data_IF_014734062920
#
_entry.id   IF_014734062920
#
_cell.length_a   1.000
_cell.length_b   1.000
_cell.length_c   1.000
_cell.angle_alpha   90.00
_cell.angle_beta   90.00
_cell.angle_gamma   90.00
#
_symmetry.space_group_name_H-M   'P 1'
#
loop_
_entity.id
_entity.type
_entity.pdbx_description
1 polymer ?
#
# COMPACT_ATOMS: atom_id res chain seq x y z
N UNK A 1 16.89 -4.72 14.83
CA UNK A 1 16.04 -3.76 15.51
C UNK A 1 16.70 -2.21 15.61
N UNK A 2 16.80 -1.48 14.02
CA UNK A 2 17.68 0.37 14.51
C UNK A 2 16.92 0.95 15.26
N UNK A 3 17.18 1.31 16.71
CA UNK A 3 16.65 2.55 17.07
C UNK A 3 16.15 3.51 16.00
N UNK A 4 15.04 3.98 16.22
CA UNK A 4 15.02 4.76 15.04
C UNK A 4 15.45 6.26 15.48
N UNK A 5 15.92 7.52 14.90
CA UNK A 5 16.04 8.61 15.08
C UNK A 5 15.83 9.46 15.97
N UNK A 6 16.63 10.08 16.90
CA UNK A 6 15.97 10.76 18.23
C UNK A 6 15.05 11.87 17.59
N UNK A 7 13.89 12.59 18.26
CA UNK A 7 13.22 13.40 17.90
C UNK A 7 14.17 14.96 17.91
N UNK A 8 14.26 15.49 16.98
CA UNK A 8 14.83 17.13 16.72
C UNK A 8 14.68 18.15 18.39
N UNK A 9 13.93 17.68 18.70
CA UNK A 9 13.09 18.30 20.25
C UNK A 9 14.07 18.00 20.67
N UNK A 10 14.23 16.73 20.86
CA UNK A 10 14.95 15.93 22.40
C UNK A 10 16.43 16.75 22.16
N UNK A 11 16.67 16.13 20.99
CA UNK A 11 18.33 16.93 20.88
C UNK A 11 18.57 18.18 21.43
N UNK A 12 18.01 18.90 20.75
CA UNK A 12 17.81 20.45 21.01
C UNK A 12 17.83 20.97 22.62
N UNK A 13 16.80 20.19 23.73
CA UNK A 13 16.61 19.99 24.96
C UNK A 13 18.07 19.68 25.28
N UNK A 14 18.82 18.64 24.72
CA UNK A 14 20.24 18.12 25.46
C UNK A 14 21.12 19.19 25.41
N UNK A 15 21.13 19.83 24.13
CA UNK A 15 22.10 20.36 23.62
C UNK A 15 21.53 22.16 24.35
N UNK A 16 20.55 22.48 24.52
CA UNK A 16 20.40 23.63 25.41
C UNK A 16 20.66 23.36 27.27
N UNK A 17 20.85 21.64 27.97
CA UNK A 17 21.15 21.48 29.44
C UNK A 17 22.54 21.37 29.06
N UNK A 18 23.50 21.26 28.24
CA UNK A 18 24.97 20.70 28.42
C UNK A 18 25.38 22.25 27.96
N UNK A 19 24.42 23.21 27.47
CA UNK A 19 25.52 24.62 27.62
C UNK A 19 24.76 25.38 28.94
N UNK A 20 24.22 24.99 29.23
CA UNK A 20 23.53 25.72 30.80
C UNK A 20 24.57 25.05 31.96
N UNK A 21 24.46 23.58 31.95
CA UNK A 21 25.26 23.37 32.81
C UNK A 21 27.36 23.64 32.56
N UNK A 22 27.60 23.60 31.27
CA UNK A 22 28.88 24.26 30.57
C UNK A 22 29.00 25.82 31.42
N UNK A 23 27.87 26.26 31.37
CA UNK A 23 27.92 27.81 31.86
C UNK A 23 28.19 27.84 33.50
N UNK A 24 27.39 27.65 34.10
CA UNK A 24 26.65 27.24 35.68
C UNK A 24 28.16 26.52 36.23
N UNK A 25 28.99 25.64 35.65
CA UNK A 25 29.90 24.80 36.89
C UNK A 25 31.24 24.89 36.02
N UNK A 26 31.22 26.42 34.90
CA UNK A 26 32.48 26.35 34.13
C UNK A 26 33.37 25.22 34.11
N UNK A 27 32.47 24.17 33.48
CA UNK A 27 33.31 23.12 32.64
C UNK A 27 34.26 23.39 31.65
N UNK A 28 35.18 22.34 31.22
CA UNK A 28 36.02 22.68 29.98
C UNK A 28 35.05 21.76 28.97
N UNK A 29 34.42 21.05 29.39
CA UNK A 29 33.29 20.15 28.61
C UNK A 29 32.64 19.21 29.32
N UNK A 30 31.29 19.25 28.81
CA UNK A 30 29.73 18.54 28.87
C UNK A 30 29.24 17.98 28.16
N UNK A 31 29.01 16.63 28.10
CA UNK A 31 28.56 15.66 27.25
C UNK A 31 27.86 14.55 27.47
N UNK A 32 26.94 14.84 26.75
CA UNK A 32 25.51 13.59 26.89
C UNK A 32 25.87 12.20 26.23
N UNK A 33 26.23 11.45 26.64
CA UNK A 33 26.25 10.08 25.88
C UNK A 33 24.33 9.05 26.08
N UNK A 34 24.40 8.63 24.95
CA UNK A 34 23.51 7.47 24.86
C UNK A 34 23.85 5.96 24.74
N UNK A 35 23.59 5.24 25.37
CA UNK A 35 23.94 4.04 25.10
C UNK A 35 22.97 3.00 23.61
N UNK A 36 23.92 2.33 22.89
CA UNK A 36 23.34 1.71 21.49
C UNK A 36 23.10 0.32 22.14
N UNK A 37 21.81 -0.10 21.83
CA UNK A 37 21.61 -1.23 21.78
C UNK A 37 22.23 -2.44 21.36
N UNK A 38 22.98 -2.05 20.42
CA UNK A 38 23.83 -3.12 19.13
C UNK A 38 24.36 -3.56 19.92
N UNK A 39 25.51 -3.04 20.87
CA UNK A 39 26.86 -2.89 20.89
C UNK A 39 26.94 -3.38 22.57
N UNK A 40 27.73 -3.89 23.17
CA UNK A 40 27.81 -4.00 24.50
C UNK A 40 28.73 -2.92 25.00
N UNK A 41 28.43 -2.11 25.88
CA UNK A 41 28.82 -0.48 26.63
C UNK A 41 29.23 0.51 25.29
N UNK A 42 28.81 0.47 24.14
CA UNK A 42 28.88 1.50 23.06
C UNK A 42 28.10 2.75 23.45
N UNK A 43 28.61 3.62 23.51
CA UNK A 43 27.92 4.95 23.75
C UNK A 43 28.01 6.03 22.54
N UNK A 44 27.13 6.30 21.89
CA UNK A 44 27.20 7.64 21.15
C UNK A 44 26.85 9.08 21.81
N UNK A 45 27.65 10.58 21.31
CA UNK A 45 27.38 11.38 21.79
C UNK A 45 25.98 12.10 21.10
N UNK A 46 25.25 13.03 22.07
CA UNK A 46 24.14 13.25 21.87
C UNK A 46 23.86 14.48 21.53
N UNK A 47 24.66 15.63 22.44
CA UNK A 47 25.35 16.85 22.85
C UNK A 47 26.46 16.90 24.16
N UNK A 48 26.72 17.96 23.48
CA UNK A 48 28.66 18.34 23.48
C UNK A 48 28.39 19.69 23.55
N UNK A 49 29.41 20.11 24.52
CA UNK A 49 29.36 21.75 25.50
C UNK A 49 31.45 21.88 25.62
N UNK A 50 31.85 22.72 25.09
CA UNK A 50 31.34 23.69 24.10
C UNK A 50 31.36 22.68 22.26
N UNK A 51 30.24 23.63 21.47
CA UNK A 51 30.12 22.95 20.10
C UNK A 51 31.34 22.62 19.67
N UNK A 52 32.08 23.51 19.75
CA UNK A 52 33.45 23.40 18.82
C UNK A 52 34.45 22.75 19.41
N UNK A 53 34.28 21.62 19.99
CA UNK A 53 34.78 20.63 20.48
C UNK A 53 34.64 19.52 20.51
N UNK A 54 35.18 18.11 19.43
CA UNK A 54 34.25 16.87 19.08
C UNK A 54 34.20 15.93 20.70
N UNK A 55 33.45 15.37 20.77
CA UNK A 55 33.23 14.50 21.85
C UNK A 55 34.06 12.81 21.84
N UNK A 56 33.79 12.50 23.08
CA UNK A 56 35.59 12.01 22.87
C UNK A 56 34.44 10.28 22.11
N UNK A 57 35.39 9.69 21.15
CA UNK A 57 34.16 8.84 20.47
C UNK A 57 34.40 7.44 21.41
N UNK A 58 33.62 6.52 21.57
CA UNK A 58 33.79 5.28 22.20
C UNK A 58 33.59 5.08 23.57
N UNK A 59 34.41 4.01 24.32
CA UNK A 59 34.64 4.29 26.04
C UNK A 59 35.44 3.69 26.32
N UNK A 60 36.59 4.28 25.69
CA UNK A 60 38.10 4.07 25.80
C UNK A 60 38.33 5.09 27.31
N UNK A 61 37.18 6.30 27.34
CA UNK A 61 37.50 7.67 28.45
C UNK A 61 36.82 6.78 29.90
N UNK A 62 36.03 5.63 29.67
CA UNK A 62 35.37 5.10 30.77
C UNK A 62 36.64 4.78 31.80
N UNK A 63 37.63 4.07 31.23
CA UNK A 63 38.83 3.33 31.58
C UNK A 63 39.86 3.74 32.51
N UNK A 64 40.26 5.32 32.20
CA UNK A 64 41.05 6.37 32.48
C UNK A 64 40.35 7.21 32.92
N UNK A 65 39.55 6.93 34.13
CA UNK A 65 38.67 8.61 34.80
C UNK A 65 40.14 9.75 35.21
N UNK A 66 40.59 10.54 34.92
CA UNK A 66 41.01 11.79 35.57
C UNK A 66 40.02 12.31 36.49
N UNK A 67 40.96 12.38 37.83
CA UNK A 67 40.26 13.48 39.25
C UNK A 67 39.52 14.76 38.58
N UNK A 68 39.68 14.78 37.29
CA UNK A 68 39.23 16.06 36.68
C UNK A 68 37.82 15.70 36.14
N UNK A 69 37.04 14.81 35.89
CA UNK A 69 36.18 14.12 35.42
C UNK A 69 35.50 13.50 36.22
N UNK A 70 33.73 14.06 36.17
CA UNK A 70 33.13 13.55 37.28
C UNK A 70 31.90 12.88 36.06
N UNK A 71 31.69 11.78 36.21
CA UNK A 71 30.66 10.57 35.53
C UNK A 71 29.44 10.71 35.84
N UNK A 72 28.11 11.03 35.40
CA UNK A 72 26.92 10.49 36.31
C UNK A 72 25.92 10.02 35.29
N UNK A 73 25.25 8.59 35.74
CA UNK A 73 24.76 7.64 35.08
C UNK A 73 23.42 8.45 34.81
N UNK A 74 22.88 7.98 33.81
CA UNK A 74 21.66 8.41 33.38
C UNK A 74 20.95 6.95 33.53
N UNK A 75 20.36 6.90 34.70
CA UNK A 75 20.15 5.02 35.14
C UNK A 75 18.43 5.46 35.52
N UNK A 76 16.85 4.42 34.54
CA UNK A 76 15.85 4.72 34.92
C UNK A 76 15.69 2.94 35.21
N UNK A 77 15.32 2.81 37.05
CA UNK A 77 15.36 1.42 37.39
C UNK A 77 16.03 1.13 37.50
N UNK A 78 16.65 -0.52 36.48
CA UNK A 78 17.97 -0.94 36.49
C UNK A 78 18.48 -0.73 35.45
N UNK A 79 17.65 0.04 34.56
CA UNK A 79 18.21 0.05 32.89
C UNK A 79 19.26 1.78 32.98
N UNK A 80 20.33 1.58 32.39
CA UNK A 80 21.73 2.50 31.98
C UNK A 80 21.30 2.69 30.78
N UNK A 81 20.47 3.94 30.65
CA UNK A 81 20.03 5.00 29.16
C UNK A 81 21.31 5.61 28.73
N UNK A 82 22.23 6.00 29.91
CA UNK A 82 23.66 6.82 29.11
C UNK A 82 24.33 7.82 29.62
N UNK A 83 25.07 8.38 29.75
CA UNK A 83 26.00 8.80 30.60
C UNK A 83 26.32 10.76 30.50
N UNK A 84 26.04 11.39 31.63
CA UNK A 84 26.12 12.72 31.44
C UNK A 84 27.85 13.10 32.27
N UNK A 85 28.75 13.29 31.52
CA UNK A 85 30.43 13.13 31.41
C UNK A 85 30.94 14.98 31.66
N UNK A 86 31.00 15.61 32.80
CA UNK A 86 31.93 16.85 32.51
C UNK A 86 33.41 16.59 33.10
N UNK A 87 33.98 17.71 32.80
CA UNK A 87 35.18 17.54 32.69
C UNK A 87 35.96 19.17 33.22
N UNK A 88 36.16 19.31 34.31
CA UNK A 88 36.57 20.62 35.19
C UNK A 88 38.15 20.80 35.68
N UNK A 89 39.46 20.90 34.62
CA UNK A 89 40.68 20.82 35.12
C UNK A 89 40.77 21.85 36.52
N UNK A 90 41.66 21.06 37.12
CA UNK A 90 42.32 21.66 38.65
C UNK A 90 41.30 22.11 39.56
N UNK A 91 39.96 21.72 39.50
CA UNK A 91 38.74 21.89 40.47
C UNK A 91 38.22 20.89 40.86
N UNK A 92 38.19 20.72 42.33
CA UNK A 92 37.39 19.25 42.26
C UNK A 92 36.22 19.44 42.80
N UNK A 93 34.99 18.58 42.72
CA UNK A 93 33.72 18.81 42.76
C UNK A 93 33.01 18.65 44.07
N UNK A 94 32.57 19.89 44.58
CA UNK A 94 32.09 19.64 45.89
C UNK A 94 30.31 18.73 45.67
N UNK A 95 30.48 18.40 47.43
CA UNK A 95 28.87 17.54 47.26
C UNK A 95 27.73 18.32 46.85
N UNK A 96 27.21 19.69 46.97
CA UNK A 96 26.41 20.19 46.31
C UNK A 96 26.58 20.54 44.92
N UNK A 97 27.90 21.00 44.26
CA UNK A 97 27.72 20.44 43.01
C UNK A 97 27.35 19.17 42.53
N UNK A 98 27.58 17.96 42.97
CA UNK A 98 27.33 17.07 42.84
C UNK A 98 25.96 16.60 43.21
N UNK A 99 25.72 16.88 43.98
CA UNK A 99 24.05 17.15 44.03
C UNK A 99 22.77 17.74 42.96
N UNK A 100 23.03 18.82 43.20
CA UNK A 100 22.83 19.40 41.91
C UNK A 100 22.86 18.87 40.35
N UNK A 101 24.21 18.49 39.62
CA UNK A 101 24.23 17.69 39.12
C UNK A 101 23.30 16.31 38.88
N UNK A 102 23.45 15.90 39.83
CA UNK A 102 22.44 14.54 40.40
C UNK A 102 21.14 14.66 39.65
N UNK A 103 20.50 16.38 40.15
CA UNK A 103 19.22 16.66 39.96
C UNK A 103 19.06 16.74 38.49
N UNK A 104 19.70 17.09 37.92
CA UNK A 104 19.73 17.39 36.55
C UNK A 104 20.31 16.43 35.74
N UNK A 105 20.38 15.16 36.04
CA UNK A 105 20.53 14.12 35.47
C UNK A 105 19.12 13.54 35.33
N UNK A 106 18.45 13.61 36.89
CA UNK A 106 17.20 13.04 36.68
C UNK A 106 16.01 13.44 36.29
N UNK A 107 16.29 14.97 35.73
CA UNK A 107 15.22 15.29 34.87
C UNK A 107 15.62 15.31 33.33
N UNK A 108 16.88 14.23 32.84
CA UNK A 108 16.92 14.15 31.54
C UNK A 108 16.32 13.10 31.17
N UNK A 109 16.82 11.75 32.46
CA UNK A 109 15.90 10.90 32.68
C UNK A 109 14.90 10.35 32.32
N UNK A 110 14.01 11.56 32.88
CA UNK A 110 12.15 11.59 33.01
C UNK A 110 12.21 12.15 31.38
N UNK A 111 12.87 13.12 30.73
CA UNK A 111 12.63 14.07 29.35
C UNK A 111 13.13 12.57 28.32
N UNK A 112 13.65 11.42 28.28
CA UNK A 112 13.90 10.41 27.83
C UNK A 112 12.91 9.73 28.34
N UNK A 113 12.35 9.52 29.03
CA UNK A 113 11.35 8.41 29.60
C UNK A 113 10.02 9.05 28.68
N UNK A 114 9.92 9.34 28.23
CA UNK A 114 8.52 11.05 27.67
C UNK A 114 9.05 10.06 26.44
N UNK A 115 10.44 10.67 25.92
CA UNK A 115 10.59 10.58 24.21
C UNK A 115 10.29 8.85 24.07
N UNK A 116 10.72 8.09 24.84
CA UNK A 116 10.75 6.80 24.41
C UNK A 116 8.94 6.25 24.33
N UNK A 117 8.57 6.58 24.99
CA UNK A 117 6.59 6.47 25.11
C UNK A 117 6.04 6.80 24.03
N UNK A 118 6.64 8.53 23.61
CA UNK A 118 6.10 8.85 22.13
C UNK A 118 6.45 8.30 21.43
N UNK A 119 7.84 7.63 21.13
CA UNK A 119 7.73 6.90 19.75
C UNK A 119 7.25 5.56 19.85
N UNK A 120 7.18 5.01 21.61
CA UNK A 120 5.91 3.37 21.32
C UNK A 120 4.48 3.96 20.86
N UNK A 121 4.08 4.77 21.15
CA UNK A 121 2.78 5.71 21.13
C UNK A 121 2.57 5.29 19.58
N UNK A 122 3.35 6.52 18.90
CA UNK A 122 3.17 6.42 17.65
C UNK A 122 3.56 5.39 16.79
N UNK A 123 4.28 4.49 17.13
CA UNK A 123 3.91 3.22 16.47
C UNK A 123 3.18 2.34 16.84
N UNK A 124 2.18 2.22 17.98
CA UNK A 124 1.26 1.55 18.07
C UNK A 124 0.49 2.23 17.20
N UNK A 125 -0.04 3.42 17.24
CA UNK A 125 -0.93 4.36 16.60
C UNK A 125 -1.47 3.76 14.85
N UNK A 126 0.02 3.84 14.42
CA UNK A 126 0.14 3.45 13.17
C UNK A 126 -0.08 2.14 12.88
N UNK A 127 0.47 1.34 13.41
CA UNK A 127 0.08 -0.09 13.04
C UNK A 127 -1.66 -0.41 13.17
N UNK A 128 -2.31 0.18 14.24
CA UNK A 128 -4.10 0.43 14.63
C UNK A 128 -4.42 1.40 13.30
N UNK A 129 -3.86 1.85 12.58
CA UNK A 129 -4.16 3.08 11.82
C UNK A 129 -4.03 1.85 10.41
N UNK A 130 -3.00 0.97 10.22
CA UNK A 130 -2.68 0.40 8.97
C UNK A 130 -3.44 -0.81 8.99
N UNK A 131 -3.97 -1.49 10.60
CA UNK A 131 -5.02 -2.84 10.64
C UNK A 131 -6.22 -1.95 10.41
N UNK A 132 -6.38 -1.22 10.14
CA UNK A 132 -8.47 -0.44 10.10
C UNK A 132 -8.24 -0.34 8.95
N UNK A 133 -7.29 0.74 7.93
CA UNK A 133 -7.28 1.06 6.79
C UNK A 133 -7.39 -0.12 6.16
N UNK A 134 -6.39 -1.24 6.18
CA UNK A 134 -6.12 -2.73 5.83
C UNK A 134 -7.83 -3.77 5.83
N UNK A 135 -8.53 -3.90 6.95
CA UNK A 135 -9.60 -3.86 7.21
C UNK A 135 -11.20 -2.88 6.35
N UNK A 136 -10.76 -2.04 6.22
CA UNK A 136 -11.75 -0.94 5.31
C UNK A 136 -11.31 -1.17 3.95
N UNK A 137 -10.22 -1.22 3.56
CA UNK A 137 -10.00 -1.69 2.33
C UNK A 137 -10.44 -3.26 1.68
N UNK A 138 -10.25 -4.13 2.64
CA UNK A 138 -10.75 -5.76 2.58
C UNK A 138 -12.49 -5.73 2.31
N UNK A 139 -12.86 -4.90 3.21
CA UNK A 139 -14.50 -5.03 3.33
C UNK A 139 -14.59 -4.35 2.03
N UNK A 140 -14.25 -3.06 1.51
CA UNK A 140 -14.72 -2.48 0.24
C UNK A 140 -14.46 -3.24 -0.67
N UNK A 141 -13.74 -3.94 -1.16
CA UNK A 141 -13.50 -4.84 -2.23
C UNK A 141 -14.12 -6.09 -1.85
N UNK A 142 -14.43 -6.64 -0.46
CA UNK A 142 -15.41 -8.15 -1.00
C UNK A 142 -16.68 -7.46 -1.16
N UNK A 143 -17.16 -6.41 -1.03
CA UNK A 143 -18.65 -5.69 -0.75
C UNK A 143 -18.80 -5.69 -2.39
N UNK A 144 -17.46 -4.83 -3.36
CA UNK A 144 -17.89 -4.59 -4.49
C UNK A 144 -17.58 -5.35 -5.21
N UNK A 145 -16.95 -6.86 -5.50
CA UNK A 145 -16.92 -7.97 -5.54
C UNK A 145 -18.31 -9.04 -5.22
N UNK A 146 -18.98 -9.13 -4.62
CA UNK A 146 -20.42 -9.40 -4.37
C UNK A 146 -21.62 -8.28 -5.29
N UNK A 147 -21.32 -6.98 -5.74
CA UNK A 147 -22.21 -6.66 -6.25
C UNK A 147 -22.53 -7.15 -7.66
N UNK A 148 -21.22 -7.59 -8.29
CA UNK A 148 -21.10 -8.32 -9.54
C UNK A 148 -21.71 -9.48 -10.00
N UNK A 149 -22.05 -10.45 -9.00
CA UNK A 149 -23.31 -11.44 -8.67
C UNK A 149 -24.62 -11.13 -8.80
N UNK A 150 -24.83 -10.65 -7.67
CA UNK A 150 -26.02 -9.55 -7.20
C UNK A 150 -26.61 -8.81 -8.42
N UNK A 151 -25.86 -8.19 -9.27
CA UNK A 151 -26.27 -7.55 -10.39
C UNK A 151 -26.67 -8.96 -11.59
N UNK A 152 -25.56 -9.52 -11.84
CA UNK A 152 -25.76 -11.09 -12.35
C UNK A 152 -27.55 -11.57 -12.13
N UNK A 153 -27.65 -11.76 -10.37
CA UNK A 153 -28.64 -12.60 -10.27
C UNK A 153 -30.06 -11.57 -11.00
N UNK A 154 -29.98 -10.27 -10.53
CA UNK A 154 -31.12 -9.21 -10.92
C UNK A 154 -31.17 -9.80 -12.29
N UNK A 155 -30.12 -9.56 -13.42
CA UNK A 155 -30.64 -9.79 -14.95
C UNK A 155 -30.71 -11.33 -15.00
N UNK A 156 -30.66 -12.14 -14.54
CA UNK A 156 -31.62 -13.79 -14.82
C UNK A 156 -32.66 -13.75 -14.16
N UNK A 157 -32.58 -13.30 -13.40
CA UNK A 157 -34.53 -12.97 -13.02
C UNK A 157 -35.30 -12.03 -13.27
N UNK A 158 -35.22 -11.24 -14.29
CA UNK A 158 -35.67 -9.93 -14.95
C UNK A 158 -35.58 -10.97 -16.19
N UNK A 159 -34.62 -11.74 -16.45
CA UNK A 159 -34.91 -12.49 -18.29
C UNK A 159 -36.33 -13.45 -17.49
N UNK A 160 -35.63 -14.41 -16.70
CA UNK A 160 -36.65 -15.12 -16.41
C UNK A 160 -38.49 -14.73 -16.44
N UNK A 161 -38.53 -13.60 -15.98
CA UNK A 161 -39.75 -12.84 -15.89
C UNK A 161 -40.17 -12.75 -16.97
N UNK A 162 -39.30 -12.66 -17.90
CA UNK A 162 -39.48 -12.01 -19.30
C UNK A 162 -39.74 -13.50 -20.26
N UNK A 163 -39.79 -14.76 -19.78
CA UNK A 163 -39.93 -15.75 -20.56
C UNK A 163 -40.90 -16.22 -19.61
N UNK A 164 -41.75 -16.35 -18.39
CA UNK A 164 -42.49 -17.21 -18.04
C UNK A 164 -43.76 -16.58 -18.77
N UNK A 165 -45.01 -17.21 -18.83
CA UNK A 165 -45.90 -16.50 -19.26
C UNK A 165 -47.60 -17.05 -18.26
N UNK A 166 -46.90 -17.84 -17.25
CA UNK A 166 -48.10 -18.10 -15.74
C UNK A 166 -48.14 -17.26 -14.75
N UNK A 167 -49.02 -16.96 -14.33
CA UNK A 167 -49.03 -15.86 -12.93
C UNK A 167 -48.66 -16.16 -11.81
N UNK A 168 -48.07 -17.51 -11.51
CA UNK A 168 -47.71 -17.75 -10.11
C UNK A 168 -46.33 -17.95 -10.76
N UNK A 169 -45.39 -18.05 -11.70
CA UNK A 169 -43.95 -17.69 -12.33
C UNK A 169 -44.01 -16.65 -12.30
N UNK A 170 -44.38 -16.07 -12.51
CA UNK A 170 -44.22 -14.16 -12.43
C UNK A 170 -44.34 -13.68 -10.57
N UNK A 171 -44.68 -14.30 -10.32
CA UNK A 171 -44.74 -13.51 -8.33
C UNK A 171 -43.78 -13.93 -7.84
N UNK A 172 -43.04 -15.36 -8.16
CA UNK A 172 -41.68 -15.80 -7.80
C UNK A 172 -40.63 -15.32 -8.19
N UNK A 173 -40.60 -14.88 -9.40
CA UNK A 173 -39.50 -14.46 -9.87
C UNK A 173 -39.51 -12.76 -9.77
N UNK A 174 -40.85 -12.21 -9.00
CA UNK A 174 -41.00 -11.04 -8.83
C UNK A 174 -40.02 -10.66 -7.13
N UNK A 175 -40.55 -11.83 -6.27
CA UNK A 175 -39.75 -11.71 -4.88
C UNK A 175 -38.59 -12.06 -5.03
N UNK A 176 -37.99 -13.17 -5.77
CA UNK A 176 -36.46 -12.96 -6.30
C UNK A 176 -35.78 -11.52 -6.59
N UNK A 177 -36.41 -11.10 -7.47
CA UNK A 177 -35.97 -9.84 -8.03
C UNK A 177 -36.00 -8.44 -6.56
N UNK A 178 -36.97 -8.65 -6.31
CA UNK A 178 -37.18 -7.66 -4.80
C UNK A 178 -36.25 -8.32 -3.94
N UNK A 179 -35.81 -9.35 -3.50
CA UNK A 179 -35.05 -10.09 -2.59
C UNK A 179 -33.43 -9.55 -2.77
N UNK A 180 -33.26 -9.40 -4.33
CA UNK A 180 -32.16 -9.49 -4.92
C UNK A 180 -31.43 -7.78 -4.72
N UNK A 181 -32.78 -7.05 -5.00
CA UNK A 181 -32.56 -5.46 -4.58
C UNK A 181 -32.19 -4.90 -3.37
N UNK A 182 -32.98 -5.67 -2.51
CA UNK A 182 -32.56 -5.31 -0.71
C UNK A 182 -31.37 -6.39 -0.48
N UNK A 183 -30.79 -6.80 -0.87
CA UNK A 183 -29.55 -7.34 -0.58
C UNK A 183 -28.40 -6.39 -1.10
N UNK A 184 -28.46 -5.76 -2.16
CA UNK A 184 -27.65 -4.82 -2.94
C UNK A 184 -28.00 -3.53 -2.34
N UNK A 185 -29.13 -2.85 -1.66
CA UNK A 185 -29.44 -1.77 -0.74
C UNK A 185 -28.19 -2.28 0.50
N UNK A 186 -28.58 -3.14 1.37
CA UNK A 186 -28.25 -3.60 2.23
C UNK A 186 -26.08 -3.42 1.84
N UNK A 187 -25.78 -3.60 1.58
CA UNK A 187 -24.34 -3.58 0.81
C UNK A 187 -24.20 -2.61 0.79
N UNK A 188 -24.85 -1.75 0.01
CA UNK A 188 -24.71 0.02 -0.01
C UNK A 188 -24.82 0.92 1.09
N UNK A 189 -25.28 0.14 1.96
CA UNK A 189 -25.27 0.67 3.62
C UNK A 189 -23.94 0.84 4.42
N UNK A 190 -23.53 -0.82 4.31
CA UNK A 190 -22.44 -1.09 4.75
C UNK A 190 -20.76 -0.95 3.63
N UNK A 191 -21.02 0.45 2.68
CA UNK A 191 -19.95 0.78 2.85
C UNK A 191 -19.43 2.03 3.49
N UNK A 192 -18.04 2.14 3.89
CA UNK A 192 -18.38 3.43 5.29
C UNK A 192 -18.24 4.43 4.14
N UNK A 193 -18.95 5.49 4.24
CA UNK A 193 -19.02 6.79 4.39
C UNK A 193 -17.75 7.39 5.13
N UNK A 194 -16.91 7.44 4.03
CA UNK A 194 -15.70 8.22 4.49
C UNK A 194 -14.79 8.77 2.99
N UNK A 195 -14.57 9.92 2.69
CA UNK A 195 -13.46 10.20 1.18
C UNK A 195 -12.38 9.54 1.60
N UNK A 196 -11.91 8.75 0.87
CA UNK A 196 -10.51 8.03 1.35
C UNK A 196 -9.19 9.38 1.20
N UNK A 197 -8.68 9.50 1.81
CA UNK A 197 -7.52 10.54 1.45
C UNK A 197 -6.46 10.05 0.34
N UNK A 198 -6.02 10.41 -0.66
CA UNK A 198 -5.25 10.19 -1.71
C UNK A 198 -4.22 9.92 -0.60
N UNK A 199 -3.26 8.36 -0.93
CA UNK A 199 -2.12 8.10 -0.13
C UNK A 199 -1.22 8.22 -1.51
N UNK A 200 -0.25 9.01 -1.70
CA UNK A 200 0.69 8.39 -2.44
C UNK A 200 1.66 7.10 -1.74
N UNK A 201 2.03 6.25 -2.78
CA UNK A 201 3.05 4.90 -3.10
C UNK A 201 2.62 4.19 -1.65
N UNK A 202 2.40 3.13 -1.66
CA UNK A 202 2.15 1.76 -1.17
C UNK A 202 1.31 0.93 -1.72
N UNK A 203 2.29 -0.53 -2.15
CA UNK A 203 2.04 -1.36 -2.84
C UNK A 203 1.93 -2.61 -2.22
N UNK A 204 0.95 -2.25 -1.48
CA UNK A 204 0.51 -3.75 -0.63
C UNK A 204 -0.16 -4.84 -1.91
N UNK A 205 0.40 -5.77 -1.86
CA UNK A 205 0.33 -6.92 -2.91
C UNK A 205 -1.12 -7.53 -2.47
N UNK A 206 -2.22 -7.44 -3.26
CA UNK A 206 -3.44 -7.98 -3.13
C UNK A 206 -3.56 -9.81 -2.85
N UNK A 207 -3.33 -10.02 -1.41
CA UNK A 207 -3.46 -11.27 -1.23
C UNK A 207 -4.08 -11.87 -1.91
N UNK A 208 -4.17 -12.65 -2.82
CA UNK A 208 -4.64 -13.64 -3.53
C UNK A 208 -4.00 -15.13 -2.90
N UNK A 209 -4.71 -16.06 -2.83
CA UNK A 209 -4.15 -17.08 -2.51
C UNK A 209 -2.94 -17.38 -3.68
N UNK A 210 -1.70 -18.66 -3.60
CA UNK A 210 -0.41 -18.50 -4.40
C UNK A 210 -1.03 -18.29 -5.59
N UNK A 211 -1.01 -17.92 -6.51
CA UNK A 211 -1.54 -18.25 -8.50
C UNK A 211 -0.49 -19.81 -8.47
N UNK A 212 -2.00 -20.35 -8.92
CA UNK A 212 -1.74 -21.91 -9.07
C UNK A 212 -1.36 -21.87 -10.36
N UNK A 213 0.17 -21.67 -11.51
CA UNK A 213 0.51 -21.76 -12.83
C UNK A 213 0.21 -22.62 -13.18
N UNK A 214 -0.75 -22.69 -14.10
CA UNK A 214 -0.86 -24.19 -14.80
C UNK A 214 -1.41 -23.75 -16.21
N UNK A 215 -1.10 -25.22 -17.32
CA UNK A 215 -1.53 -24.73 -18.72
C UNK A 215 -3.17 -24.67 -18.78
N UNK A 216 -3.57 -23.44 -19.33
CA UNK A 216 -4.72 -22.97 -19.26
C UNK A 216 -5.03 -22.52 -20.75
N UNK A 217 -6.06 -23.21 -21.23
CA UNK A 217 -6.51 -22.77 -22.56
C UNK A 217 -7.06 -21.69 -23.03
N UNK A 218 -6.80 -20.70 -23.12
CA UNK A 218 -7.32 -19.24 -23.59
C UNK A 218 -8.65 -19.25 -24.35
N UNK A 219 -9.37 -20.15 -25.11
CA UNK A 219 -10.06 -20.56 -25.49
C UNK A 219 -11.58 -20.60 -24.46
N UNK A 220 -11.25 -21.51 -23.50
CA UNK A 220 -12.05 -21.69 -22.72
C UNK A 220 -11.71 -20.45 -21.69
N UNK A 221 -11.17 -19.51 -21.39
CA UNK A 221 -11.34 -18.33 -20.69
C UNK A 221 -12.09 -17.01 -21.46
N UNK A 222 -11.81 -16.70 -22.83
CA UNK A 222 -12.42 -15.87 -23.58
C UNK A 222 -13.82 -16.21 -23.78
N UNK A 223 -14.02 -17.23 -24.25
CA UNK A 223 -15.74 -17.50 -24.92
C UNK A 223 -16.72 -17.02 -23.72
N UNK A 224 -16.30 -17.77 -22.80
CA UNK A 224 -17.58 -17.14 -22.08
C UNK A 224 -17.77 -15.71 -21.51
N UNK A 225 -16.01 -14.97 -21.13
CA UNK A 225 -16.19 -13.76 -21.08
C UNK A 225 -16.69 -12.69 -22.24
N UNK A 226 -16.79 -13.51 -23.42
CA UNK A 226 -17.14 -12.61 -24.35
C UNK A 226 -18.62 -12.87 -24.99
N UNK A 227 -19.40 -14.21 -24.67
CA UNK A 227 -21.00 -14.02 -24.21
C UNK A 227 -21.68 -13.02 -23.24
N UNK A 228 -20.68 -13.07 -22.32
CA UNK A 228 -21.36 -12.06 -21.45
C UNK A 228 -21.00 -10.54 -22.00
N UNK A 229 -20.16 -10.34 -22.47
CA UNK A 229 -19.88 -8.40 -22.94
C UNK A 229 -20.38 -8.32 -24.28
N UNK A 230 -20.84 -9.66 -25.16
CA UNK A 230 -21.99 -9.57 -26.23
C UNK A 230 -23.00 -8.84 -26.01
N UNK A 231 -23.50 -9.44 -24.90
CA UNK A 231 -24.93 -8.52 -24.20
C UNK A 231 -24.88 -7.64 -24.02
N UNK A 232 -23.79 -6.97 -22.90
CA UNK A 232 -23.32 -5.42 -22.24
C UNK A 232 -23.09 -4.54 -23.76
N UNK A 233 -22.65 -5.03 -24.40
CA UNK A 233 -22.34 -3.91 -25.87
C UNK A 233 -23.54 -3.72 -26.51
N UNK A 234 -24.10 -4.62 -26.84
CA UNK A 234 -25.62 -4.90 -27.41
C UNK A 234 -26.47 -3.89 -26.57
N UNK A 235 -26.62 -4.14 -25.51
CA UNK A 235 -27.33 -2.38 -24.45
C UNK A 235 -27.10 -1.40 -24.23
N UNK A 236 -25.56 -1.06 -24.95
CA UNK A 236 -24.90 0.11 -25.08
C UNK A 236 -24.61 0.51 -26.71
N UNK A 237 -25.70 -0.24 -27.51
CA UNK A 237 -25.41 0.01 -29.04
C UNK A 237 -24.01 0.19 -29.61
N UNK A 238 -23.16 -0.54 -28.74
CA UNK A 238 -21.82 -0.78 -29.40
C UNK A 238 -21.41 -2.41 -30.08
N UNK A 239 -20.66 -2.77 -30.94
CA UNK A 239 -20.28 -3.77 -31.60
C UNK A 239 -19.15 -4.31 -31.12
N UNK A 240 -19.14 -5.78 -30.66
CA UNK A 240 -18.37 -6.61 -29.95
C UNK A 240 -17.54 -7.49 -31.18
N UNK A 241 -16.31 -7.40 -31.24
CA UNK A 241 -15.74 -8.55 -32.33
C UNK A 241 -15.20 -9.53 -31.30
N UNK A 242 -14.95 -10.70 -31.69
CA UNK A 242 -14.17 -11.98 -31.01
C UNK A 242 -13.16 -12.34 -32.09
N UNK A 243 -12.05 -12.69 -32.47
CA UNK A 243 -10.93 -13.32 -32.87
C UNK A 243 -11.04 -14.68 -32.94
N UNK A 244 -11.39 -15.25 -33.30
CA UNK A 244 -11.25 -16.88 -32.81
C UNK A 244 -10.14 -17.55 -32.57
N UNK A 245 -9.72 -17.98 -31.31
CA UNK A 245 -8.54 -18.34 -31.16
C UNK A 245 -8.60 -20.04 -30.90
N UNK A 246 -7.39 -19.84 -31.86
CA UNK A 246 -7.22 -21.84 -31.73
C UNK A 246 -7.44 -22.49 -30.32
N UNK A 247 -8.23 -23.43 -30.35
CA UNK A 247 -8.31 -24.66 -29.29
C UNK A 247 -7.47 -25.02 -28.75
N UNK A 248 -6.30 -24.95 -29.33
CA UNK A 248 -4.51 -25.17 -28.61
C UNK A 248 -3.87 -24.73 -27.77
N UNK A 249 -4.36 -22.88 -28.05
CA UNK A 249 -3.41 -22.01 -27.77
C UNK A 249 -3.44 -22.28 -25.92
N UNK A 250 -2.88 -22.52 -25.15
CA UNK A 250 -2.37 -22.72 -24.10
C UNK A 250 -1.48 -21.41 -23.19
N UNK A 251 -1.82 -20.59 -22.28
CA UNK A 251 -0.83 -20.40 -21.62
C UNK A 251 -0.44 -20.58 -20.08
N UNK A 252 0.48 -20.69 -19.52
CA UNK A 252 1.07 -20.65 -18.18
C UNK A 252 0.24 -19.44 -17.00
N UNK A 253 -1.00 -19.76 -16.47
CA UNK A 253 -1.61 -19.06 -16.02
C UNK A 253 -2.05 -19.98 -14.43
N UNK A 254 -2.89 -18.93 -14.23
CA UNK A 254 -3.99 -19.45 -13.21
C UNK A 254 -5.10 -18.59 -14.25
N UNK A 255 -6.01 -19.56 -13.99
CA UNK A 255 -7.46 -19.68 -14.55
C UNK A 255 -8.45 -18.18 -14.28
N UNK A 256 -8.44 -18.42 -12.65
CA UNK A 256 -9.49 -17.56 -12.44
C UNK A 256 -8.52 -16.20 -12.59
N UNK A 257 -7.31 -15.75 -12.39
CA UNK A 257 -6.69 -14.42 -12.35
C UNK A 257 -7.29 -14.05 -13.90
N UNK A 258 -6.51 -14.88 -14.93
CA UNK A 258 -6.65 -14.67 -16.30
C UNK A 258 -7.62 -13.81 -16.62
N UNK A 259 -8.80 -15.17 -15.96
CA UNK A 259 -10.68 -14.66 -16.06
C UNK A 259 -10.54 -13.18 -15.35
N UNK A 260 -10.44 -12.86 -14.66
CA UNK A 260 -10.67 -11.36 -14.09
C UNK A 260 -9.64 -10.45 -14.38
N UNK A 261 -8.38 -10.64 -15.13
CA UNK A 261 -7.93 -9.78 -16.14
C UNK A 261 -8.45 -9.37 -17.60
N UNK A 262 -8.68 -10.61 -18.18
CA UNK A 262 -9.89 -10.67 -19.45
C UNK A 262 -10.61 -9.29 -19.15
N UNK A 263 -11.58 -9.53 -17.80
CA UNK A 263 -13.25 -9.09 -17.74
C UNK A 263 -12.82 -7.68 -17.65
N UNK A 264 -11.56 -7.36 -16.72
CA UNK A 264 -11.43 -5.49 -16.18
C UNK A 264 -11.21 -5.07 -17.70
N UNK A 265 -10.23 -5.88 -18.34
CA UNK A 265 -10.17 -4.84 -19.87
C UNK A 265 -11.37 -4.88 -20.68
N UNK A 266 -11.78 -5.96 -20.91
CA UNK A 266 -13.17 -5.64 -21.54
C UNK A 266 -14.12 -4.83 -20.91
N UNK A 267 -14.44 -4.98 -19.67
CA UNK A 267 -15.51 -3.84 -18.96
C UNK A 267 -14.81 -2.41 -19.19
N UNK A 268 -13.29 -2.09 -19.09
CA UNK A 268 -13.17 -0.98 -19.37
C UNK A 268 -13.44 -0.61 -20.93
N UNK A 269 -12.84 -1.03 -21.54
CA UNK A 269 -13.05 -0.93 -22.72
C UNK A 269 -15.24 -0.88 -22.97
N UNK A 270 -15.78 -1.52 -22.91
CA UNK A 270 -17.47 -1.34 -23.04
C UNK A 270 -17.86 -0.12 -22.52
N UNK A 271 -17.06 0.22 -21.71
CA UNK A 271 -17.62 1.19 -20.31
C UNK A 271 -16.90 2.85 -21.25
N UNK A 272 -16.09 2.72 -21.72
CA UNK A 272 -14.95 3.96 -22.74
C UNK A 272 -15.66 4.30 -23.56
N UNK A 273 -15.93 2.83 -24.47
CA UNK A 273 -16.24 3.52 -26.14
C UNK A 273 -17.78 4.01 -25.79
N UNK A 274 -17.81 5.36 -27.26
CA UNK A 274 -18.73 6.15 -26.76
C UNK A 274 -20.51 5.12 -28.08
N UNK A 275 -21.68 4.78 -28.00
CA UNK A 275 -22.70 4.34 -28.79
C UNK A 275 -21.82 4.26 -29.86
N UNK A 276 -22.43 3.21 -30.51
CA UNK A 276 -22.06 2.94 -32.26
C UNK A 276 -20.18 2.36 -32.14
N UNK A 277 -19.65 2.79 -31.55
CA UNK A 277 -18.33 2.14 -31.17
C UNK A 277 -17.81 0.72 -31.41
N UNK A 278 -16.61 0.34 -31.69
CA UNK A 278 -16.32 -0.68 -31.90
C UNK A 278 -15.25 -1.37 -30.87
N UNK A 279 -15.31 -2.44 -30.03
CA UNK A 279 -14.71 -3.18 -29.84
C UNK A 279 -14.09 -4.92 -29.58
N UNK A 280 -13.08 -5.06 -29.76
CA UNK A 280 -12.13 -6.04 -30.67
C UNK A 280 -11.81 -7.13 -29.53
N UNK A 281 -11.93 -8.36 -29.59
CA UNK A 281 -10.96 -9.23 -28.60
C UNK A 281 -10.33 -10.53 -28.82
N UNK A 282 -8.91 -10.64 -28.40
CA UNK A 282 -8.50 -12.07 -29.53
C UNK A 282 -7.18 -12.35 -29.00
N UNK A 283 -6.64 -13.27 -29.51
CA UNK A 283 -5.29 -14.23 -28.86
C UNK A 283 -4.69 -14.56 -29.96
N UNK A 284 -3.32 -14.70 -29.94
CA UNK A 284 -2.55 -15.22 -31.03
C UNK A 284 -1.17 -15.71 -29.78
N UNK A 285 -0.17 -16.62 -30.76
CA UNK A 285 0.45 -17.25 -30.40
C UNK A 285 1.75 -16.66 -30.90
N UNK A 286 2.64 -16.38 -29.67
CA UNK A 286 3.87 -15.83 -30.40
C UNK A 286 5.47 -16.83 -30.32
N UNK A 287 6.13 -16.69 -30.51
CA UNK A 287 7.29 -17.47 -30.23
C UNK A 287 7.92 -17.97 -29.19
N UNK A 288 7.73 -16.76 -27.93
CA UNK A 288 7.89 -17.20 -26.39
C UNK A 288 6.76 -17.04 -25.88
N UNK A 289 5.25 -17.65 -26.50
CA UNK A 289 4.23 -16.95 -25.07
C UNK A 289 2.70 -17.03 -26.10
N UNK A 290 1.86 -16.33 -25.31
CA UNK A 290 0.40 -16.01 -25.96
C UNK A 290 0.58 -14.68 -25.67
N UNK A 291 -0.30 -13.97 -26.95
CA UNK A 291 -0.45 -12.81 -26.64
C UNK A 291 -2.48 -12.37 -26.46
N UNK A 292 -2.51 -12.06 -25.84
CA UNK A 292 -4.03 -11.71 -25.45
C UNK A 292 -4.20 -10.22 -25.49
N UNK A 293 -5.07 -9.40 -26.24
CA UNK A 293 -5.24 -8.39 -26.46
C UNK A 293 -7.34 -7.55 -26.67
N UNK A 294 -7.26 -6.68 -25.89
CA UNK A 294 -8.53 -6.16 -26.70
C UNK A 294 -8.63 -4.55 -26.96
N UNK A 295 -8.74 -4.27 -27.83
CA UNK A 295 -9.20 -3.17 -28.45
C UNK A 295 -10.47 -2.42 -28.80
N UNK A 296 -10.27 -1.04 -28.69
CA UNK A 296 -11.39 -0.23 -28.75
C UNK A 296 -11.13 0.89 -29.35
N UNK A 297 -12.51 1.57 -30.28
CA UNK A 297 -12.52 2.60 -30.79
C UNK A 297 -12.87 3.56 -29.66
N UNK A 298 -12.53 3.77 -28.46
CA UNK A 298 -13.18 4.98 -27.59
C UNK A 298 -12.24 5.78 -27.24
N UNK A 299 -12.30 7.24 -26.29
CA UNK A 299 -11.96 8.11 -26.31
C UNK A 299 -10.58 8.41 -26.67
N UNK A 300 -9.83 7.43 -25.96
CA UNK A 300 -7.97 6.73 -26.21
C UNK A 300 -7.96 7.52 -24.62
N UNK A 301 -6.20 7.40 -24.57
CA UNK A 301 -5.54 7.71 -23.20
C UNK A 301 -4.81 8.31 -23.98
N UNK A 302 -4.75 9.97 -23.34
CA UNK A 302 -3.46 11.07 -23.64
C UNK A 302 -1.89 10.47 -23.19
N UNK A 303 -1.05 10.65 -23.93
CA UNK A 303 0.50 10.26 -23.84
C UNK A 303 0.88 10.02 -22.32
N UNK A 304 0.39 11.35 -21.71
CA UNK A 304 0.96 11.74 -20.17
C UNK A 304 0.15 10.85 -19.32
N UNK A 305 -1.16 9.96 -19.66
CA UNK A 305 -2.00 9.76 -18.89
C UNK A 305 -1.43 7.94 -18.65
N UNK A 306 -0.62 7.68 -20.16
CA UNK A 306 -0.07 6.03 -20.43
C UNK A 306 0.21 5.09 -19.19
N UNK A 307 1.18 6.06 -18.73
CA UNK A 307 2.11 5.43 -17.62
C UNK A 307 1.50 5.69 -16.55
N UNK A 308 0.00 6.33 -16.03
CA UNK A 308 -0.45 6.52 -14.66
C UNK A 308 -1.73 5.34 -15.41
N UNK A 309 -2.06 4.92 -15.69
CA UNK A 309 -3.95 4.10 -15.96
C UNK A 309 -3.22 2.91 -15.48
N UNK A 310 -2.25 2.88 -15.11
CA UNK A 310 -1.96 1.52 -13.97
C UNK A 310 -1.57 2.07 -12.74
N UNK A 311 -1.79 3.68 -12.34
CA UNK A 311 -1.74 3.73 -10.64
C UNK A 311 -2.78 3.20 -10.14
N UNK A 312 -3.21 2.96 -8.97
CA UNK A 312 -4.47 2.34 -7.69
C UNK A 312 -5.10 3.85 -7.76
N UNK A 313 -6.51 4.12 -7.73
CA UNK A 313 -7.57 4.87 -7.85
C UNK A 313 -6.94 6.19 -8.83
N UNK A 314 -6.05 6.12 -9.99
CA UNK A 314 -5.94 6.97 -10.87
C UNK A 314 -6.94 7.03 -11.97
N UNK A 315 -7.30 8.25 -12.29
CA UNK A 315 -8.25 8.66 -13.04
C UNK A 315 -8.20 9.29 -14.00
N UNK A 316 -8.21 9.15 -15.18
CA UNK A 316 -7.93 10.30 -16.39
C UNK A 316 -8.56 11.24 -16.42
N UNK A 317 -8.52 12.91 -16.78
CA UNK A 317 -9.14 13.87 -17.04
C UNK A 317 -10.50 13.93 -17.96
N UNK A 318 -10.31 12.64 -18.56
CA UNK A 318 -11.57 12.23 -19.31
C UNK A 318 -12.61 11.41 -19.45
N UNK A 319 -12.23 11.28 -18.27
CA UNK A 319 -13.15 9.93 -17.70
C UNK A 319 -13.58 10.16 -16.08
N UNK A 320 -13.16 11.43 -15.54
CA UNK A 320 -13.37 12.26 -14.22
C UNK A 320 -15.24 11.56 -14.12
N UNK A 321 -15.86 11.91 -14.68
CA UNK A 321 -17.04 11.51 -14.75
C UNK A 321 -18.31 9.96 -14.82
N UNK A 322 -17.46 9.22 -15.31
CA UNK A 322 -17.67 7.92 -15.54
C UNK A 322 -17.32 6.91 -14.72
N UNK A 323 -18.49 6.78 -13.65
CA UNK A 323 -18.83 6.01 -12.61
C UNK A 323 -17.34 4.53 -12.75
N UNK A 324 -16.70 4.65 -11.54
CA UNK A 324 -15.09 3.73 -11.00
C UNK A 324 -14.41 4.14 -10.11
N UNK A 325 -14.00 2.86 -9.63
CA UNK A 325 -12.93 3.12 -8.52
C UNK A 325 -11.64 3.45 -9.18
N UNK A 326 -10.79 3.26 -10.48
CA UNK A 326 -9.31 3.16 -10.70
C UNK A 326 -8.55 2.27 -10.52
N UNK A 327 -9.08 1.25 -9.87
CA UNK A 327 -8.55 -0.17 -9.62
C UNK A 327 -8.12 -1.25 -10.73
N UNK A 328 -9.24 -1.54 -11.27
CA UNK A 328 -9.37 -2.53 -12.37
C UNK A 328 -7.78 -2.85 -13.06
N UNK A 329 -7.22 -0.96 -13.81
CA UNK A 329 -6.09 -1.49 -14.55
C UNK A 329 -4.69 -1.81 -13.90
N UNK A 330 -4.56 -1.29 -12.46
CA UNK A 330 -3.88 -1.76 -11.31
C UNK A 330 -3.80 -3.09 -10.89
N UNK A 331 -5.23 -3.48 -10.75
CA UNK A 331 -4.79 -5.04 -10.35
C UNK A 331 -5.03 -5.72 -11.58
N UNK A 332 -4.68 -5.78 -13.24
CA UNK A 332 -4.53 -6.49 -14.24
C UNK A 332 -2.32 -6.15 -14.37
N UNK A 333 -2.56 -4.95 -14.13
CA UNK A 333 -0.67 -5.36 -14.04
C UNK A 333 -0.21 -5.91 -12.85
N UNK A 334 -0.72 -5.97 -11.92
CA UNK A 334 -0.46 -6.92 -10.94
C UNK A 334 -0.84 -8.65 -10.91
N UNK A 335 -1.59 -8.92 -11.33
CA UNK A 335 -2.27 -10.26 -11.84
C UNK A 335 -0.90 -11.01 -12.66
N UNK A 336 -0.83 -10.08 -14.20
CA UNK A 336 0.00 -10.33 -15.38
C UNK A 336 1.83 -10.62 -14.87
N UNK A 337 1.95 -9.85 -13.91
CA UNK A 337 3.19 -9.74 -13.32
C UNK A 337 3.48 -10.70 -12.71
N UNK A 338 2.75 -11.45 -11.94
CA UNK A 338 2.85 -12.56 -10.80
C UNK A 338 2.89 -13.95 -11.68
N UNK A 339 1.84 -13.87 -13.12
CA UNK A 339 1.94 -14.53 -13.89
C UNK A 339 3.44 -14.88 -14.48
N UNK A 340 4.04 -13.60 -14.48
CA UNK A 340 5.61 -13.68 -15.42
C UNK A 340 4.72 -13.00 -16.55
N UNK A 341 3.88 -12.81 -16.63
CA UNK A 341 4.13 -11.82 -18.11
C UNK A 341 4.13 -10.46 -17.70
N UNK A 342 3.38 -9.72 -19.41
CA UNK A 342 3.76 -8.25 -19.47
C UNK A 342 2.72 -7.38 -20.03
N UNK A 343 2.20 -6.38 -19.49
CA UNK A 343 0.83 -5.70 -19.96
C UNK A 343 1.57 -4.66 -20.93
N UNK A 344 1.06 -4.05 -22.31
CA UNK A 344 1.19 -3.17 -22.95
C UNK A 344 0.44 -2.30 -23.46
N UNK A 345 -0.20 -0.73 -23.68
CA UNK A 345 -0.89 -0.02 -23.87
C UNK A 345 -0.19 0.59 -25.24
N UNK A 346 -1.47 0.66 -26.04
CA UNK A 346 -1.21 1.07 -27.46
C UNK A 346 -2.62 2.55 -27.72
N UNK A 347 -1.85 3.92 -27.24
CA UNK A 347 -3.10 5.24 -27.53
C UNK A 347 -2.88 6.50 -28.19
N UNK A 348 -3.16 7.28 -28.87
CA UNK A 348 -4.12 6.98 -29.41
C UNK A 348 -3.84 6.67 -31.05
N UNK A 349 -4.93 6.35 -31.80
CA UNK A 349 -6.69 6.72 -31.48
C UNK A 349 -6.94 5.20 -30.84
N UNK A 350 -7.78 5.42 -30.03
CA UNK A 350 -8.58 4.40 -29.43
C UNK A 350 -7.89 3.91 -28.40
N UNK A 351 -7.78 2.57 -27.61
CA UNK A 351 -7.20 1.87 -26.90
C UNK A 351 -7.17 0.56 -27.33
N UNK A 352 -5.79 -0.14 -27.38
CA UNK A 352 -5.71 -1.18 -27.57
C UNK A 352 -4.30 -1.65 -26.37
N UNK A 353 -4.84 -2.70 -25.73
CA UNK A 353 -4.15 -3.33 -24.38
C UNK A 353 -4.06 -4.91 -24.65
N UNK A 354 -2.51 -4.77 -24.30
CA UNK A 354 -2.28 -6.65 -24.74
C UNK A 354 -1.12 -7.06 -23.44
N UNK A 355 -1.88 -8.14 -23.19
CA UNK A 355 -1.19 -8.92 -22.03
C UNK A 355 -0.10 -9.92 -22.98
N UNK A 356 0.61 -10.30 -22.91
CA UNK A 356 1.85 -11.49 -23.19
C UNK A 356 2.35 -12.38 -21.86
N UNK A 357 1.50 -13.89 -22.43
CA UNK A 357 2.01 -14.35 -20.76
C UNK A 357 2.73 -15.79 -21.62
N UNK A 358 3.62 -16.65 -20.36
CA UNK A 358 4.71 -17.58 -21.48
C UNK A 358 3.67 -18.65 -21.57
N UNK A 359 4.37 -19.35 -22.70
CA UNK A 359 3.48 -20.53 -23.28
C UNK A 359 3.59 -21.94 -21.88
N UNK A 360 2.49 -22.56 -22.10
CA UNK A 360 2.44 -23.69 -21.10
C UNK A 360 3.29 -25.10 -21.65
N UNK A 361 4.10 -24.74 -22.27
CA UNK A 361 5.60 -25.71 -23.24
C UNK A 361 6.55 -25.34 -23.12
N UNK A 362 7.36 -24.57 -22.30
CA UNK A 362 8.91 -24.54 -21.86
C UNK A 362 9.14 -24.15 -20.32
N UNK A 363 9.50 -25.49 -19.57
CA UNK A 363 10.21 -25.55 -18.55
C UNK A 363 11.28 -26.27 -18.60
#
# INVERSE_FOLDING_TARGET
MITPPLSPEFINLCQGQVELLGNIFQVSRCTIYLRQPAENWSFTPVATYPQTQPALPGSSWLTNAKPEQLVLPLVQGEVLLGLLVLLRPGMLWSGWEQEQLQRATQTLVLAWGLEQQRQNWQTRTQSLTDGHTQTQELLATVLHQLRSPLSALKTFAQLLRKRLGGAKDQEVVTGMLAQTERIAELLLRLEPTAPQPRLPGGSVPLLLPGLTLEPVRVAEVLTPLVMTAHLTAQERGLTLGYTPVSPTLAAQADAQALREVVSNLLDNSLKYTPPGGHVEVGAEATPAGVVIWVQDDGLGIPGEEQLRVFERHYRGCRTATTPGDGLGLAVVQELVSQMGGRITLTSPPGTRMEIWLPNAGQS
#
